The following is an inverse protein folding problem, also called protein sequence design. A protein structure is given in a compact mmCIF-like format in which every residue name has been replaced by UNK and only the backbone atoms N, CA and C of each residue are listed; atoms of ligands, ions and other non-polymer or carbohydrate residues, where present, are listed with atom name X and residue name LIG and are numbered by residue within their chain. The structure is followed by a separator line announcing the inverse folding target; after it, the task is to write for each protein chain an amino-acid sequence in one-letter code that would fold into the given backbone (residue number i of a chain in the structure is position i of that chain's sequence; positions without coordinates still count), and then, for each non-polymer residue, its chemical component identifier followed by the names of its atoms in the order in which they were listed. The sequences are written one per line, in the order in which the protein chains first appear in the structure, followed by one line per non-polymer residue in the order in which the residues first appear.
data_IF_953407389394
#
_entry.id   IF_953407389394
#
_cell.length_a   1.000
_cell.length_b   1.000
_cell.length_c   1.000
_cell.angle_alpha   90.00
_cell.angle_beta   90.00
_cell.angle_gamma   90.00
#
_symmetry.space_group_name_H-M   'P 1'
#
loop_
_entity.id
_entity.type
_entity.pdbx_description
1 polymer ?
#
# COMPACT_ATOMS: atom_id res chain seq x y z
N UNK A 1 13.60 18.02 -18.05
CA UNK A 1 13.59 18.26 -17.15
C UNK A 1 12.65 19.86 -17.24
N UNK A 2 11.15 20.34 -16.63
CA UNK A 2 10.54 19.04 -15.95
C UNK A 2 9.18 18.77 -16.29
N UNK A 3 8.36 17.70 -16.44
CA UNK A 3 7.09 18.18 -16.09
C UNK A 3 7.29 18.85 -15.03
N UNK A 4 7.36 20.65 -15.20
CA UNK A 4 6.88 20.85 -14.18
C UNK A 4 5.67 20.77 -12.75
N UNK A 5 6.15 21.29 -11.90
CA UNK A 5 4.85 20.60 -10.50
C UNK A 5 3.47 21.45 -11.29
N UNK A 6 2.79 21.43 -12.48
CA UNK A 6 1.67 21.18 -13.13
C UNK A 6 0.62 20.91 -12.30
N UNK A 7 -0.56 21.39 -12.12
CA UNK A 7 -1.57 20.67 -11.32
C UNK A 7 -2.59 19.87 -12.07
N UNK A 8 -1.60 19.17 -12.96
CA UNK A 8 -2.19 17.68 -13.34
C UNK A 8 -1.06 16.62 -12.59
N UNK A 9 0.17 17.00 -12.44
CA UNK A 9 0.98 16.13 -11.60
C UNK A 9 0.78 16.87 -10.10
N UNK A 10 0.48 17.27 -9.75
CA UNK A 10 0.55 17.80 -8.10
C UNK A 10 -0.99 17.58 -7.42
N UNK A 11 -2.00 17.38 -8.58
CA UNK A 11 -2.99 17.29 -7.93
C UNK A 11 -3.25 15.32 -7.66
N UNK A 12 -2.65 14.49 -8.51
CA UNK A 12 -2.90 13.33 -8.18
C UNK A 12 -1.72 12.46 -6.95
N UNK A 13 -0.27 13.76 -6.88
CA UNK A 13 0.73 13.36 -5.72
C UNK A 13 -0.71 13.38 -4.40
N UNK A 14 -0.76 14.35 -4.17
CA UNK A 14 -2.33 15.41 -3.09
C UNK A 14 -3.07 13.71 -3.14
N UNK A 15 -3.49 13.51 -3.55
CA UNK A 15 -4.56 12.49 -3.69
C UNK A 15 -3.89 11.26 -3.07
N UNK A 16 -2.71 10.94 -3.85
CA UNK A 16 -1.75 9.55 -3.49
C UNK A 16 -1.50 9.95 -1.71
N UNK A 17 -0.94 11.08 -1.37
CA UNK A 17 -0.21 11.67 -0.06
C UNK A 17 -1.78 11.16 0.97
N UNK A 18 -2.96 11.95 0.10
CA UNK A 18 -4.51 11.93 1.42
C UNK A 18 -4.81 9.96 1.58
N UNK A 19 -4.38 9.59 0.37
CA UNK A 19 -4.94 8.12 0.68
C UNK A 19 -3.57 7.41 1.45
N UNK A 20 -2.62 7.58 1.51
CA UNK A 20 -1.33 7.09 2.13
C UNK A 20 -1.78 7.86 3.87
N UNK A 21 -2.29 8.64 3.91
CA UNK A 21 -2.24 9.51 5.21
C UNK A 21 -4.03 8.49 5.98
N UNK A 22 -4.14 7.76 4.87
CA UNK A 22 -5.53 7.33 5.67
C UNK A 22 -4.85 5.78 6.50
N UNK A 23 -3.94 5.34 5.84
CA UNK A 23 -3.40 3.79 6.33
C UNK A 23 -3.01 3.53 7.70
N UNK A 24 -2.54 4.83 8.61
CA UNK A 24 -2.39 4.24 9.58
C UNK A 24 -3.75 4.40 10.73
N UNK A 25 -4.44 5.64 10.31
CA UNK A 25 -6.01 4.86 10.99
C UNK A 25 -6.75 3.49 10.21
N UNK A 26 -6.54 3.03 9.24
CA UNK A 26 -6.61 1.79 8.89
C UNK A 26 -6.09 0.79 9.76
N UNK A 27 -4.80 0.95 9.86
CA UNK A 27 -3.96 0.08 10.87
C UNK A 27 -4.18 0.12 12.54
N UNK A 28 -4.44 1.32 12.80
CA UNK A 28 -5.61 1.30 14.21
C UNK A 28 -6.83 0.80 14.32
N UNK A 29 -7.95 1.00 13.35
CA UNK A 29 -9.06 0.54 13.20
C UNK A 29 -8.87 -1.37 13.58
N UNK A 30 -8.35 -1.74 12.51
CA UNK A 30 -7.97 -3.41 12.31
C UNK A 30 -7.14 -3.94 13.81
N UNK A 31 -6.48 -2.90 14.21
CA UNK A 31 -5.77 -3.42 15.77
C UNK A 31 -6.77 -3.31 16.88
N UNK A 32 -7.44 -2.52 16.66
CA UNK A 32 -8.79 -2.47 17.35
C UNK A 32 -9.83 -4.03 17.26
N UNK A 33 -10.19 -3.78 16.19
CA UNK A 33 -10.98 -5.05 15.98
C UNK A 33 -10.31 -6.63 16.03
N UNK A 34 -8.86 -6.51 16.22
CA UNK A 34 -8.12 -7.48 16.34
C UNK A 34 -7.79 -8.14 17.82
N UNK A 35 -8.29 -7.24 18.67
CA UNK A 35 -8.28 -7.36 20.25
C UNK A 35 -9.58 -7.83 20.54
N UNK A 36 -10.98 -7.09 19.64
CA UNK A 36 -11.88 -7.47 19.91
C UNK A 36 -12.48 -9.10 19.72
N UNK A 37 -12.26 -9.68 18.34
CA UNK A 37 -12.29 -10.71 17.89
C UNK A 37 -11.43 -11.80 18.52
N UNK A 38 -10.66 -11.51 18.96
CA UNK A 38 -9.19 -12.50 19.46
C UNK A 38 -8.44 -12.94 18.47
N UNK A 39 -8.25 -12.71 17.07
CA UNK A 39 -7.24 -13.08 16.20
C UNK A 39 -7.09 -11.95 15.10
N UNK A 40 -5.90 -11.50 14.57
CA UNK A 40 -5.50 -10.81 13.29
C UNK A 40 -6.12 -11.31 12.48
N UNK A 41 -6.78 -12.44 11.79
CA UNK A 41 -7.46 -12.93 10.77
C UNK A 41 -8.67 -12.56 10.71
N UNK A 42 -8.72 -12.68 11.82
CA UNK A 42 -10.86 -12.07 11.99
C UNK A 42 -10.57 -10.94 11.44
N UNK A 43 -9.84 -10.05 12.23
CA UNK A 43 -9.72 -8.70 11.93
C UNK A 43 -9.69 -8.45 10.63
N UNK A 44 -8.81 -8.84 9.66
CA UNK A 44 -8.85 -9.08 8.50
C UNK A 44 -9.74 -8.96 7.36
N UNK A 45 -10.26 -10.02 8.01
CA UNK A 45 -11.51 -10.71 7.02
C UNK A 45 -12.73 -9.77 7.27
N UNK A 46 -12.87 -9.23 8.70
CA UNK A 46 -14.19 -8.48 8.73
C UNK A 46 -13.61 -6.39 7.85
N UNK A 47 -12.64 -6.89 8.02
CA UNK A 47 -12.22 -5.06 7.33
C UNK A 47 -11.97 -5.70 5.55
N UNK A 48 -11.78 -6.19 5.44
CA UNK A 48 -12.09 -6.76 3.90
C UNK A 48 -13.66 -7.02 3.50
N UNK A 49 -13.98 -7.46 4.24
CA UNK A 49 -15.82 -7.79 4.17
C UNK A 49 -16.60 -6.31 4.26
N UNK A 50 -15.57 -5.31 4.68
CA UNK A 50 -16.62 -4.24 5.17
C UNK A 50 -16.24 -3.23 3.86
N UNK A 51 -14.92 -3.55 3.49
CA UNK A 51 -14.91 -2.64 2.16
C UNK A 51 -15.07 -3.19 0.72
N UNK A 52 -15.61 -4.70 0.87
CA UNK A 52 -16.51 -5.35 -0.17
C UNK A 52 -17.72 -4.56 -0.10
N UNK A 53 -18.50 -4.50 1.09
CA UNK A 53 -19.90 -3.63 1.33
C UNK A 53 -19.56 -2.37 0.64
N UNK A 54 -18.59 -1.40 0.93
CA UNK A 54 -18.25 -0.43 0.46
C UNK A 54 -18.14 0.16 -1.02
N UNK A 55 -17.42 -0.92 -1.66
CA UNK A 55 -17.09 -1.02 -2.75
C UNK A 55 -18.16 -1.53 -3.98
N UNK A 56 -19.53 -2.10 -3.55
CA UNK A 56 -20.26 -2.20 -4.19
C UNK A 56 -21.27 -1.49 -4.46
N UNK A 57 -21.64 -0.48 -3.63
CA UNK A 57 -22.23 0.89 -4.05
C UNK A 57 -21.65 1.87 -4.55
N UNK A 58 -20.31 1.97 -4.16
CA UNK A 58 -19.36 3.15 -5.29
C UNK A 58 -19.43 2.42 -6.50
N UNK A 59 -19.80 1.42 -6.90
CA UNK A 59 -19.41 0.76 -8.51
C UNK A 59 -20.56 1.25 -9.03
N UNK A 60 -21.60 1.25 -7.86
CA UNK A 60 -23.29 1.47 -8.84
C UNK A 60 -23.23 3.31 -8.98
N UNK A 61 -23.05 3.67 -8.05
CA UNK A 61 -22.80 5.27 -8.39
C UNK A 61 -21.83 5.39 -9.30
N UNK A 62 -20.83 5.41 -9.47
CA UNK A 62 -19.81 5.28 -10.60
C UNK A 62 -20.26 4.76 -11.56
N UNK A 63 -21.44 3.85 -12.18
CA UNK A 63 -21.76 3.42 -12.97
C UNK A 63 -20.82 2.37 -14.12
N UNK A 64 -19.80 1.58 -13.01
CA UNK A 64 -18.81 1.32 -13.49
C UNK A 64 -19.23 -0.06 -14.27
N UNK A 65 -18.96 -0.22 -15.57
CA UNK A 65 -19.25 -1.15 -16.42
C UNK A 65 -19.39 -2.44 -15.83
N UNK A 66 -20.03 -3.48 -15.92
CA UNK A 66 -19.84 -5.17 -15.21
C UNK A 66 -18.54 -5.57 -16.40
N UNK A 67 -17.66 -6.37 -15.44
CA UNK A 67 -16.11 -7.02 -15.55
C UNK A 67 -16.90 -8.00 -16.61
N UNK A 68 -16.08 -8.22 -17.95
CA UNK A 68 -16.48 -9.26 -18.58
C UNK A 68 -15.57 -10.63 -17.93
N UNK A 69 -15.93 -11.76 -17.89
CA UNK A 69 -15.57 -12.46 -16.35
C UNK A 69 -14.67 -13.43 -17.60
N UNK A 70 -14.87 -13.08 -18.80
CA UNK A 70 -13.96 -14.31 -19.61
C UNK A 70 -12.52 -13.58 -19.11
N UNK A 71 -12.72 -12.38 -19.25
CA UNK A 71 -11.24 -11.60 -18.84
C UNK A 71 -10.52 -12.53 -17.80
N UNK A 72 -10.81 -12.76 -17.04
CA UNK A 72 -10.63 -13.72 -15.57
C UNK A 72 -9.39 -14.44 -15.76
N UNK A 73 -9.67 -15.59 -17.22
CA UNK A 73 -9.13 -16.44 -17.45
C UNK A 73 -8.06 -15.85 -18.13
N UNK A 74 -7.81 -14.87 -18.69
CA UNK A 74 -7.18 -14.53 -19.76
C UNK A 74 -5.97 -13.62 -18.36
N UNK A 75 -5.99 -13.43 -17.00
CA UNK A 75 -5.08 -12.86 -16.19
C UNK A 75 -4.51 -13.43 -15.77
N UNK A 76 -2.67 -13.13 -15.34
CA UNK A 76 -1.75 -13.28 -15.80
C UNK A 76 -1.57 -13.92 -14.38
N UNK A 77 -0.58 -15.01 -14.05
CA UNK A 77 -0.97 -15.95 -12.54
C UNK A 77 -0.66 -15.15 -11.07
N UNK A 78 0.08 -13.80 -12.17
CA UNK A 78 0.77 -12.58 -11.00
C UNK A 78 -0.23 -11.81 -10.28
N UNK A 79 -1.31 -11.39 -10.91
CA UNK A 79 -2.26 -10.54 -10.98
C UNK A 79 -3.12 -10.94 -9.82
N UNK A 80 -2.89 -11.90 -9.62
CA UNK A 80 -3.58 -12.60 -7.81
C UNK A 80 -2.63 -12.64 -6.67
N UNK A 81 -1.55 -11.77 -6.88
CA UNK A 81 -0.92 -11.61 -5.90
C UNK A 81 -0.85 -10.87 -5.25
N UNK A 82 -1.66 -9.84 -5.96
CA UNK A 82 -2.23 -8.14 -5.02
C UNK A 82 -3.27 -8.50 -4.24
N UNK A 83 -3.98 -9.66 -3.98
CA UNK A 83 -5.37 -10.05 -3.21
C UNK A 83 -4.15 -10.58 -1.96
N UNK A 84 -3.18 -11.30 -2.39
CA UNK A 84 -1.99 -12.10 -1.07
C UNK A 84 -1.55 -11.15 -0.47
N UNK A 85 -1.14 -10.51 -1.30
CA UNK A 85 -0.05 -9.39 -0.51
C UNK A 85 -1.25 -7.88 0.22
N UNK A 86 -2.30 -7.72 0.09
CA UNK A 86 -3.40 -7.23 1.16
C UNK A 86 -3.65 -7.43 2.18
N UNK A 87 -3.96 -9.31 2.06
CA UNK A 87 -4.03 -10.17 3.57
C UNK A 87 -2.41 -9.99 4.09
N UNK A 88 -1.76 -10.03 3.30
CA UNK A 88 -0.48 -10.35 4.06
C UNK A 88 0.13 -8.81 4.99
N UNK A 89 -0.03 -7.79 3.95
CA UNK A 89 0.01 -6.18 4.62
C UNK A 89 -0.83 -5.80 5.73
N UNK A 90 -2.65 -6.51 5.59
CA UNK A 90 -3.58 -5.82 6.96
C UNK A 90 -3.02 -6.91 8.21
N UNK A 91 -2.59 -8.28 7.89
CA UNK A 91 -2.21 -9.02 8.83
C UNK A 91 -0.82 -8.28 9.24
N UNK A 92 0.15 -7.78 8.70
CA UNK A 92 1.34 -7.80 9.44
C UNK A 92 1.00 -6.42 10.42
N UNK A 93 0.09 -5.32 9.64
CA UNK A 93 -0.66 -4.32 10.46
C UNK A 93 -1.01 -4.51 11.78
N UNK A 94 -1.53 -5.41 11.78
CA UNK A 94 -2.13 -6.29 13.10
C UNK A 94 -0.91 -6.85 14.27
N UNK A 95 -0.37 -7.38 13.59
CA UNK A 95 0.66 -7.94 14.49
C UNK A 95 1.82 -7.17 15.07
N UNK A 96 2.25 -6.21 14.13
CA UNK A 96 3.38 -5.44 14.14
C UNK A 96 3.25 -3.88 14.86
N UNK A 97 2.11 -3.05 14.28
CA UNK A 97 1.93 -2.14 14.71
C UNK A 97 1.76 -2.15 16.25
N UNK A 98 1.49 -3.04 16.81
CA UNK A 98 1.71 -2.99 18.96
C UNK A 98 2.96 -2.88 19.32
N UNK A 99 3.49 -3.50 18.05
CA UNK A 99 5.59 -4.15 18.78
C UNK A 99 6.30 -2.75 17.92
N UNK A 100 5.85 -1.92 17.23
CA UNK A 100 6.73 -0.80 16.47
C UNK A 100 6.37 0.69 16.63
N UNK A 101 5.30 0.77 17.23
CA UNK A 101 4.27 1.66 17.25
C UNK A 101 3.46 1.78 15.57
N UNK A 102 2.71 2.70 15.55
CA UNK A 102 2.15 3.21 14.26
C UNK A 102 2.95 3.45 13.01
N UNK A 103 4.09 4.65 13.72
CA UNK A 103 4.42 5.20 12.98
C UNK A 103 6.14 4.36 12.46
N UNK A 104 6.79 4.05 13.56
CA UNK A 104 7.74 2.86 13.12
C UNK A 104 7.21 1.82 12.15
N UNK A 105 5.90 1.08 12.28
CA UNK A 105 5.46 0.35 11.16
C UNK A 105 5.27 0.78 9.58
N UNK A 106 4.78 2.16 9.85
CA UNK A 106 4.26 3.03 8.58
C UNK A 106 5.45 3.00 7.72
N UNK A 107 6.64 3.54 8.12
CA UNK A 107 7.89 3.96 7.59
C UNK A 107 8.67 2.79 7.44
N UNK A 108 8.74 1.70 8.14
CA UNK A 108 9.08 0.05 7.43
C UNK A 108 8.36 0.26 6.03
N UNK A 109 6.91 -0.21 6.41
CA UNK A 109 6.30 -0.22 4.79
C UNK A 109 6.32 0.76 3.89
N UNK A 110 7.25 2.10 4.18
CA UNK A 110 6.83 2.69 2.98
C UNK A 110 8.63 2.41 2.28
N UNK A 111 9.88 1.60 3.25
CA UNK A 111 10.68 1.65 2.56
C UNK A 111 10.88 0.36 1.89
N UNK A 112 9.89 -0.81 2.34
CA UNK A 112 9.90 -1.71 1.75
C UNK A 112 8.73 -1.38 0.70
N UNK A 113 8.07 -0.72 0.34
CA UNK A 113 7.44 -0.27 -0.94
C UNK A 113 8.16 -0.03 -2.23
N UNK A 114 8.98 0.84 -1.48
CA UNK A 114 9.78 1.90 -2.45
C UNK A 114 11.09 1.00 -2.91
N UNK A 115 11.68 0.40 -1.84
CA UNK A 115 13.21 -0.73 -2.78
C UNK A 115 12.07 -1.44 -3.59
N UNK A 116 11.03 -2.33 -3.17
CA UNK A 116 9.85 -3.35 -4.41
C UNK A 116 9.72 -2.28 -5.65
N UNK A 117 9.29 -1.06 -5.92
CA UNK A 117 9.31 -0.51 -6.53
C UNK A 117 10.44 -0.57 -7.79
N UNK A 118 11.28 -0.23 -6.99
CA UNK A 118 12.78 -0.22 -8.00
C UNK A 118 13.26 -1.28 -8.97
N UNK A 119 12.84 -2.34 -8.25
CA UNK A 119 12.28 -4.02 -8.54
C UNK A 119 11.57 -4.14 -9.82
N UNK A 120 10.54 -2.88 -9.28
CA UNK A 120 9.19 -3.83 -10.40
C UNK A 120 9.66 -2.83 -11.67
N UNK A 121 9.92 -1.11 -11.53
CA UNK A 121 9.96 -0.37 -12.63
C UNK A 121 11.60 -1.08 -13.41
N UNK A 122 12.71 -1.49 -12.71
CA UNK A 122 14.13 -1.84 -13.05
C UNK A 122 13.70 -2.54 -14.50
N UNK A 123 12.91 -3.89 -14.00
CA UNK A 123 12.69 -5.11 -15.09
C UNK A 123 11.89 -5.07 -15.54
N UNK A 124 10.89 -3.94 -15.42
CA UNK A 124 9.23 -3.54 -16.13
C UNK A 124 8.27 -5.07 -15.75
N UNK A 125 8.30 -5.21 -14.33
CA UNK A 125 7.77 -6.38 -13.71
C UNK A 125 6.23 -5.91 -13.44
N UNK A 126 5.29 -7.42 -14.00
CA UNK A 126 3.84 -6.71 -13.82
C UNK A 126 3.12 -6.12 -14.88
N UNK A 127 4.17 -6.29 -15.90
CA UNK A 127 3.97 -5.63 -17.44
C UNK A 127 3.98 -4.38 -17.24
N UNK A 128 4.42 -3.49 -16.29
CA UNK A 128 4.62 -2.42 -16.43
C UNK A 128 5.79 -1.80 -17.40
N UNK A 129 5.68 -0.34 -17.98
CA UNK A 129 6.81 0.40 -18.48
C UNK A 129 8.09 0.18 -18.05
N UNK A 130 9.14 -0.47 -18.17
CA UNK A 130 10.42 0.00 -17.75
C UNK A 130 10.69 1.27 -17.68
N UNK A 131 11.46 1.53 -16.04
CA UNK A 131 11.90 2.66 -16.20
C UNK A 131 13.15 2.53 -15.56
N UNK A 132 14.39 2.70 -15.97
CA UNK A 132 15.56 2.87 -15.69
C UNK A 132 16.28 3.34 -14.09
N UNK A 133 16.89 2.85 -13.58
CA UNK A 133 17.33 3.42 -11.62
C UNK A 133 18.11 4.26 -12.24
N UNK A 134 17.89 5.46 -11.84
CA UNK A 134 18.87 6.57 -12.00
C UNK A 134 19.72 6.75 -10.48
N UNK A 135 20.71 7.36 -10.67
CA UNK A 135 21.19 8.27 -9.30
C UNK A 135 20.10 9.09 -8.52
N UNK A 136 19.71 9.74 -9.41
CA UNK A 136 18.87 10.49 -8.05
C UNK A 136 17.45 9.55 -7.36
N UNK A 137 17.18 8.98 -8.13
CA UNK A 137 16.38 7.89 -7.45
C UNK A 137 16.63 7.09 -6.71
N UNK A 138 18.32 6.28 -6.45
CA UNK A 138 18.71 5.82 -5.68
C UNK A 138 18.77 6.53 -4.85
N UNK A 139 19.62 7.85 -4.94
CA UNK A 139 19.54 8.61 -3.34
C UNK A 139 18.32 9.47 -2.62
N UNK A 140 17.33 9.22 -3.41
CA UNK A 140 15.73 9.18 -2.70
C UNK A 140 15.29 8.16 -1.86
N UNK A 141 15.61 7.08 -2.23
CA UNK A 141 15.29 5.49 -2.17
C UNK A 141 16.10 6.03 -0.13
N UNK A 142 17.56 6.06 -0.80
CA UNK A 142 18.57 5.96 -0.10
C UNK A 142 17.66 6.91 1.48
N UNK A 143 17.47 8.16 1.08
CA UNK A 143 16.37 9.05 2.34
C UNK A 143 15.73 8.94 2.94
N UNK A 144 15.07 7.73 2.47
CA UNK A 144 13.58 6.91 2.89
C UNK A 144 14.35 5.98 3.63
N UNK A 145 15.06 5.37 3.68
CA UNK A 145 15.78 4.10 4.05
C UNK A 145 16.34 4.80 5.48
N UNK A 146 17.25 5.80 5.35
CA UNK A 146 17.77 6.52 6.17
C UNK A 146 16.57 7.02 7.09
N UNK A 147 15.54 7.80 6.68
CA UNK A 147 14.62 8.43 7.64
C UNK A 147 13.96 6.79 8.32
N UNK A 148 13.57 5.86 8.10
CA UNK A 148 13.50 4.83 8.06
C UNK A 148 14.17 4.41 9.80
N UNK A 149 15.23 4.47 9.20
CA UNK A 149 16.47 4.33 10.18
C UNK A 149 16.13 5.29 11.66
N UNK A 150 16.15 6.16 11.52
CA UNK A 150 16.13 7.37 12.74
C UNK A 150 14.80 7.60 12.78
N UNK A 151 14.05 7.14 12.22
CA UNK A 151 12.62 7.02 12.91
C UNK A 151 12.65 5.73 14.27
N UNK A 152 13.20 4.85 13.64
CA UNK A 152 13.30 3.55 14.49
C UNK A 152 13.69 3.65 15.58
N UNK A 153 15.48 4.19 15.26
CA UNK A 153 16.14 4.46 16.44
C UNK A 153 15.51 5.43 17.95
N UNK A 154 14.27 6.52 17.16
CA UNK A 154 14.25 7.36 18.09
C UNK A 154 12.87 6.63 18.55
N UNK A 155 12.41 5.90 18.25
CA UNK A 155 10.97 4.87 19.02
C UNK A 155 11.57 3.98 19.70
N UNK A 156 12.76 3.65 19.89
CA UNK A 156 13.35 2.45 20.36
C UNK A 156 13.99 2.74 21.61
N UNK A 157 14.63 3.86 22.13
CA UNK A 157 14.43 4.67 23.29
C UNK A 157 13.36 5.12 24.38
#
# INVERSE_FOLDING_TARGET
MPHALTLSVLLPMLIALLAGAAVPFQAGSNAALGRLLGHPLWAAGVSLLVSLMLLIPALLVLRAPLPQLQNLTQAPWWAWLGGLAGVLYITAALILTPRLGAAGFIVCVIAGQVLSSLLIDQWGLMGLPEKPVNSLRLAGVGMIVLGMLLVQWGTAR
#
